data_IF_940811652947
#
_entry.id   IF_940811652947
#
_cell.length_a   1.000
_cell.length_b   1.000
_cell.length_c   1.000
_cell.angle_alpha   90.00
_cell.angle_beta   90.00
_cell.angle_gamma   90.00
#
_symmetry.space_group_name_H-M   'P 1'
#
loop_
_entity.id
_entity.type
_entity.pdbx_description
1 polymer ?
#
# COMPACT_ATOMS: atom_id res chain seq x y z
N UNK A 1 3.22 -14.98 17.19
CA UNK A 1 3.17 -13.60 16.52
C UNK A 1 2.27 -13.13 16.49
N UNK A 2 1.15 -12.44 17.16
CA UNK A 2 -0.46 -12.28 16.55
C UNK A 2 -0.44 -10.42 15.50
N UNK A 3 -0.31 -10.44 14.78
CA UNK A 3 -0.36 -9.31 13.80
C UNK A 3 -1.81 -9.13 14.07
N UNK A 4 -1.76 -7.22 14.77
CA UNK A 4 -3.04 -6.47 14.84
C UNK A 4 -3.50 -6.12 13.34
N UNK A 5 -4.54 -6.22 13.14
CA UNK A 5 -5.15 -5.57 12.11
C UNK A 5 -5.70 -4.26 12.59
N UNK A 6 -4.43 -3.00 13.13
CA UNK A 6 -4.75 -1.91 13.54
C UNK A 6 -3.90 -1.08 12.22
N UNK A 7 -5.52 -1.07 11.64
CA UNK A 7 -5.40 0.07 10.47
C UNK A 7 -4.89 1.40 10.87
N UNK A 8 -3.59 1.67 10.88
CA UNK A 8 -3.03 2.85 11.30
C UNK A 8 -3.76 3.77 9.98
N UNK A 9 -3.74 5.07 10.46
CA UNK A 9 -4.55 5.70 9.65
C UNK A 9 -2.73 6.62 8.73
N UNK A 10 -3.14 7.04 7.96
CA UNK A 10 -2.01 7.18 6.94
C UNK A 10 -0.98 8.65 7.41
N UNK A 11 -1.56 9.65 8.34
CA UNK A 11 -1.31 10.70 9.15
C UNK A 11 -0.84 10.42 10.28
N UNK A 12 -0.93 8.91 11.11
CA UNK A 12 0.19 8.64 12.27
C UNK A 12 1.34 7.38 12.05
N UNK A 13 0.98 7.02 10.72
CA UNK A 13 2.40 6.33 10.19
C UNK A 13 3.62 7.29 9.94
N UNK A 14 2.63 8.77 8.96
CA UNK A 14 3.89 9.46 8.76
C UNK A 14 4.38 10.30 10.02
N UNK A 15 4.13 10.16 11.64
CA UNK A 15 4.52 10.90 12.61
C UNK A 15 5.40 9.64 13.21
N UNK A 16 5.10 8.48 13.15
CA UNK A 16 5.42 7.21 14.53
C UNK A 16 6.85 7.00 13.05
N UNK A 17 7.09 7.65 11.86
CA UNK A 17 7.90 7.00 10.68
C UNK A 17 8.40 8.84 10.43
N UNK A 18 9.64 8.97 10.78
CA UNK A 18 9.99 10.14 10.80
C UNK A 18 10.98 10.16 9.34
N UNK A 19 9.86 11.57 8.42
CA UNK A 19 10.36 11.11 6.98
C UNK A 19 11.77 10.46 6.46
N UNK A 20 12.58 10.70 6.96
CA UNK A 20 14.16 10.81 6.16
C UNK A 20 14.18 9.33 5.44
N UNK A 21 14.10 8.31 6.89
CA UNK A 21 14.07 7.09 6.53
C UNK A 21 12.98 6.24 5.13
N UNK A 22 11.97 7.31 5.04
CA UNK A 22 11.00 6.72 4.36
C UNK A 22 11.45 7.04 3.05
N UNK A 23 11.37 8.31 2.46
CA UNK A 23 12.42 8.88 0.81
C UNK A 23 13.38 7.95 0.77
N UNK A 24 14.45 7.74 1.59
CA UNK A 24 15.93 6.90 1.61
C UNK A 24 15.44 5.48 1.07
N UNK A 25 14.95 4.57 2.14
CA UNK A 25 14.04 3.59 1.85
C UNK A 25 13.54 2.70 0.30
N UNK A 26 12.49 3.71 -0.09
CA UNK A 26 11.70 3.83 -1.27
C UNK A 26 12.50 3.74 -2.15
N UNK A 27 13.61 5.21 -2.42
CA UNK A 27 14.57 5.16 -3.16
C UNK A 27 15.27 3.97 -3.35
N UNK A 28 15.54 3.26 -2.55
CA UNK A 28 17.12 2.22 -2.23
C UNK A 28 15.87 0.45 -2.57
N UNK A 29 15.13 0.48 -2.64
CA UNK A 29 14.05 -0.42 -2.77
C UNK A 29 13.87 -0.35 -4.43
N UNK A 30 13.65 0.75 -5.35
CA UNK A 30 14.08 0.93 -6.25
C UNK A 30 12.26 1.08 -6.78
N UNK A 31 12.24 0.67 -8.39
CA UNK A 31 10.63 0.70 -9.13
C UNK A 31 10.73 -0.77 -8.82
N UNK A 32 11.05 -1.83 -8.05
CA UNK A 32 10.72 -2.87 -7.54
C UNK A 32 8.84 -3.38 -7.04
N UNK A 33 9.01 -4.20 -7.05
CA UNK A 33 7.21 -5.02 -6.85
C UNK A 33 6.79 -5.73 -7.76
N UNK A 34 6.01 -6.27 -7.83
CA UNK A 34 4.91 -6.91 -8.86
C UNK A 34 3.92 -6.03 -9.34
N UNK A 35 3.34 -5.48 -10.26
CA UNK A 35 2.48 -4.74 -10.81
C UNK A 35 0.94 -5.63 -10.11
N UNK A 36 0.09 -4.82 -9.84
CA UNK A 36 -1.33 -5.20 -9.56
C UNK A 36 -1.74 -6.14 -10.50
N UNK A 37 -2.44 -7.39 -9.86
CA UNK A 37 -3.00 -8.33 -10.99
C UNK A 37 -3.93 -7.56 -12.35
N UNK A 38 -3.87 -7.76 -13.59
CA UNK A 38 -4.06 -7.42 -14.39
C UNK A 38 -6.31 -7.06 -14.09
N UNK A 39 -6.54 -8.18 -13.78
CA UNK A 39 -8.15 -8.16 -13.25
C UNK A 39 -8.31 -6.96 -12.26
N UNK A 40 -7.85 -6.76 -11.65
CA UNK A 40 -7.99 -6.15 -10.57
C UNK A 40 -7.74 -4.86 -10.40
N UNK A 41 -6.25 -4.57 -11.32
CA UNK A 41 -6.31 -3.15 -11.76
C UNK A 41 -7.43 -2.96 -13.14
N UNK A 42 -7.88 -3.48 -14.20
CA UNK A 42 -8.67 -3.54 -14.86
C UNK A 42 -10.39 -3.09 -13.96
N UNK A 43 -11.13 -3.86 -13.51
CA UNK A 43 -11.76 -3.75 -12.40
C UNK A 43 -12.02 -2.46 -11.52
N UNK A 44 -11.01 -2.34 -10.84
CA UNK A 44 -10.94 -0.76 -10.20
C UNK A 44 -10.38 0.60 -10.87
N UNK A 45 -9.80 0.38 -11.76
CA UNK A 45 -9.68 1.31 -12.49
C UNK A 45 -10.54 2.25 -13.29
N UNK A 46 -11.43 1.19 -13.81
CA UNK A 46 -12.63 1.53 -14.49
C UNK A 46 -14.07 1.51 -13.67
N UNK A 47 -13.85 1.62 -12.88
CA UNK A 47 -14.99 1.45 -11.54
C UNK A 47 -15.15 3.09 -10.90
N UNK A 48 -14.09 3.33 -10.64
CA UNK A 48 -13.29 4.56 -9.99
C UNK A 48 -12.80 5.63 -10.83
N UNK A 49 -12.68 5.58 -12.01
CA UNK A 49 -11.76 6.50 -13.13
C UNK A 49 -10.51 7.24 -12.32
N UNK A 50 -9.73 6.05 -11.94
CA UNK A 50 -8.20 6.18 -11.31
C UNK A 50 -7.60 5.73 -12.08
N UNK A 51 -6.25 6.14 -11.83
CA UNK A 51 -5.03 5.31 -12.90
C UNK A 51 -4.74 4.58 -11.60
N UNK A 52 -4.10 3.57 -11.51
CA UNK A 52 -3.86 2.06 -10.58
C UNK A 52 -2.69 1.46 -11.20
N UNK A 53 -2.09 2.55 -12.83
CA UNK A 53 -1.03 1.20 -13.48
C UNK A 53 0.51 1.64 -12.68
N UNK A 54 0.43 2.36 -11.87
CA UNK A 54 1.68 2.97 -10.93
C UNK A 54 1.80 2.09 -9.61
N UNK A 55 0.46 1.18 -8.97
CA UNK A 55 0.60 0.43 -7.93
C UNK A 55 1.67 -0.52 -8.10
N UNK A 56 2.21 -1.06 -7.10
CA UNK A 56 3.18 -1.73 -6.90
C UNK A 56 2.98 -2.83 -5.88
N UNK A 57 2.96 -3.87 -5.86
CA UNK A 57 3.02 -5.22 -4.65
C UNK A 57 4.57 -5.52 -4.54
N UNK A 58 4.73 -5.19 -2.60
CA UNK A 58 5.94 -5.82 -2.12
C UNK A 58 6.00 -6.86 -1.13
N UNK A 59 6.62 -7.83 -1.45
CA UNK A 59 7.18 -8.99 -0.75
C UNK A 59 8.40 -9.28 -0.05
N UNK A 60 9.08 -8.37 -0.36
CA UNK A 60 10.35 -8.21 -0.28
C UNK A 60 10.91 -8.38 1.33
N UNK A 61 12.18 -8.31 1.72
CA UNK A 61 12.66 -8.36 2.99
C UNK A 61 12.62 -7.28 3.79
N UNK A 62 12.68 -6.22 2.82
CA UNK A 62 12.31 -5.09 3.71
C UNK A 62 10.65 -4.86 4.03
N UNK A 63 9.89 -4.66 3.00
CA UNK A 63 8.30 -5.09 2.97
C UNK A 63 7.69 -6.00 4.55
N UNK A 64 8.54 -6.79 4.49
CA UNK A 64 8.47 -7.98 5.91
C UNK A 64 9.23 -7.08 7.46
N UNK A 65 9.92 -6.64 7.63
CA UNK A 65 10.84 -6.30 8.29
C UNK A 65 9.61 -4.75 8.77
N UNK A 66 9.43 -4.21 7.71
CA UNK A 66 8.50 -2.70 8.35
C UNK A 66 7.00 -3.22 8.79
N UNK A 67 6.33 -4.01 8.05
CA UNK A 67 5.31 -4.74 8.60
C UNK A 67 5.44 -5.63 9.92
N UNK A 68 6.34 -6.22 10.23
CA UNK A 68 7.02 -6.37 12.01
C UNK A 68 7.28 -5.43 12.69
N UNK A 69 7.76 -4.07 12.51
CA UNK A 69 7.70 -3.24 13.38
C UNK A 69 6.33 -2.42 13.54
N UNK A 70 5.87 -2.52 12.81
CA UNK A 70 4.72 -1.79 12.90
C UNK A 70 3.26 -2.82 13.30
N UNK A 71 4.06 -4.10 13.18
CA UNK A 71 2.67 -4.95 13.85
C UNK A 71 1.57 -5.64 13.11
N UNK A 72 1.50 -5.18 11.70
CA UNK A 72 0.25 -5.61 10.66
C UNK A 72 0.66 -6.38 9.05
N UNK A 73 0.12 -6.98 8.76
CA UNK A 73 -0.02 -8.17 7.80
C UNK A 73 0.36 -7.41 6.69
N UNK A 74 -0.08 -6.13 6.03
CA UNK A 74 0.41 -5.23 4.88
C UNK A 74 -0.17 -4.12 5.30
N UNK A 75 0.84 -3.08 4.89
CA UNK A 75 0.62 -1.46 4.59
C UNK A 75 0.10 -0.62 3.37
N UNK A 76 -0.34 0.35 3.21
CA UNK A 76 0.10 1.16 1.94
C UNK A 76 0.92 2.47 2.60
N UNK A 77 1.49 3.29 1.24
CA UNK A 77 2.37 3.53 1.34
C UNK A 77 2.45 4.38 -0.13
N UNK A 78 1.61 5.62 0.06
CA UNK A 78 1.60 6.17 -1.65
C UNK A 78 0.87 4.88 -2.89
N UNK A 79 1.55 4.77 -3.48
CA UNK A 79 0.71 3.76 -4.48
C UNK A 79 1.33 2.23 -4.63
N UNK A 80 1.75 2.14 -3.00
CA UNK A 80 2.56 1.05 -3.03
C UNK A 80 1.92 0.23 -1.73
N UNK A 81 1.80 -1.27 -2.28
CA UNK A 81 0.86 -1.77 -0.70
C UNK A 81 2.24 -2.79 -0.61
N UNK A 82 2.53 -2.96 0.51
CA UNK A 82 3.58 -3.63 1.35
C UNK A 82 2.99 -4.82 2.19
N UNK A 83 3.30 -6.23 1.82
CA UNK A 83 3.26 -7.48 2.34
C UNK A 83 4.25 -7.99 3.72
N UNK A 84 4.06 -8.42 4.86
CA UNK A 84 4.52 -9.32 5.32
C UNK A 84 4.92 -10.09 5.24
N UNK A 85 4.57 -10.87 4.22
CA UNK A 85 5.35 -12.07 3.23
C UNK A 85 4.06 -12.56 1.80
N UNK A 86 4.65 -13.10 1.83
CA UNK A 86 4.59 -13.55 0.36
C UNK A 86 2.77 -14.73 0.06
N UNK A 87 2.76 -15.12 1.18
CA UNK A 87 1.44 -15.46 1.34
C UNK A 87 0.38 -14.21 1.87
N UNK A 88 0.39 -13.37 1.83
CA UNK A 88 -0.12 -12.55 2.41
C UNK A 88 -0.78 -11.13 0.91
N UNK A 89 0.27 -11.73 0.37
CA UNK A 89 -0.36 -10.83 -1.35
C UNK A 89 -1.21 -11.54 -1.57
N UNK A 90 -0.87 -13.04 -1.35
CA UNK A 90 -2.32 -14.03 -1.98
C UNK A 90 -3.81 -14.06 -1.22
N UNK A 91 -3.32 -13.32 -0.59
CA UNK A 91 -4.80 -13.37 0.63
C UNK A 91 -5.61 -12.38 -0.38
N UNK A 92 -6.44 -12.37 -0.93
CA UNK A 92 -7.55 -11.40 -1.91
C UNK A 92 -8.50 -10.56 -1.46
N UNK A 93 -8.42 -10.82 -0.02
CA UNK A 93 -9.53 -10.25 0.83
C UNK A 93 -8.56 -9.08 1.48
N UNK A 94 -7.30 -9.29 1.75
CA UNK A 94 -6.08 -8.27 2.26
C UNK A 94 -5.79 -7.20 1.21
N UNK A 95 -5.83 -8.02 -0.21
CA UNK A 95 -5.25 -7.16 -1.21
C UNK A 95 -6.29 -6.35 -1.41
N UNK A 96 -7.68 -6.94 -1.36
CA UNK A 96 -8.88 -5.85 -1.75
C UNK A 96 -8.96 -4.83 -0.54
N UNK A 97 -8.54 -4.82 0.52
CA UNK A 97 -8.62 -4.43 1.40
C UNK A 97 -8.00 -2.98 1.76
N UNK A 98 -6.72 -3.81 1.20
CA UNK A 98 -5.12 -2.32 1.03
C UNK A 98 -5.80 -1.53 -0.40
N UNK A 99 -6.31 -2.29 -1.43
CA UNK A 99 -6.23 -1.55 -2.44
C UNK A 99 -7.59 -0.02 -2.19
N UNK A 100 -8.11 -0.67 -1.74
CA UNK A 100 -9.25 -0.29 -1.37
C UNK A 100 -9.04 1.15 -0.84
N UNK A 101 -8.13 1.72 -0.01
CA UNK A 101 -7.51 2.64 1.21
C UNK A 101 -6.84 3.41 -0.33
N UNK A 102 -6.16 2.94 -1.25
CA UNK A 102 -5.45 3.56 -2.33
C UNK A 102 -6.30 4.55 -3.21
N UNK A 103 -7.47 3.48 -3.58
CA UNK A 103 -8.51 4.01 -4.32
C UNK A 103 -9.12 5.32 -3.37
N UNK A 104 -9.44 4.83 -2.41
CA UNK A 104 -10.00 6.09 -1.67
C UNK A 104 -9.47 7.80 -1.64
N UNK A 105 -7.97 7.64 -1.15
CA UNK A 105 -6.93 8.48 -1.08
C UNK A 105 -6.80 9.55 -2.32
N UNK A 106 -7.40 8.38 -3.34
CA UNK A 106 -7.30 9.04 -4.84
C UNK A 106 -8.36 10.11 -5.31
N UNK A 107 -9.90 9.41 -5.10
CA UNK A 107 -10.69 9.68 -4.58
C UNK A 107 -10.80 11.38 -3.63
N UNK A 108 -10.35 10.99 -2.67
CA UNK A 108 -10.36 12.23 -1.59
C UNK A 108 -9.24 13.63 -2.30
N UNK A 109 -8.01 13.25 -3.14
CA UNK A 109 -6.77 14.29 -3.52
C UNK A 109 -7.70 14.71 -4.60
N UNK A 110 -8.59 13.41 -5.55
CA UNK A 110 -9.59 14.31 -6.58
C UNK A 110 -10.65 15.44 -6.20
N UNK A 111 -11.52 15.02 -5.37
CA UNK A 111 -12.45 15.69 -4.71
C UNK A 111 -12.42 17.08 -4.19
N UNK A 112 -10.42 17.08 -3.45
CA UNK A 112 -10.06 18.21 -3.21
C UNK A 112 -9.61 19.11 -3.91
N UNK A 113 -9.20 18.77 -5.31
CA UNK A 113 -8.84 19.78 -6.29
C UNK A 113 -9.83 20.18 -7.12
N UNK A 114 -10.67 19.88 -6.76
CA UNK A 114 -12.31 19.95 -7.89
C UNK A 114 -13.19 21.53 -6.70
N UNK A 115 -12.60 21.77 -5.32
CA UNK A 115 -12.65 22.17 -4.15
C UNK A 115 -12.36 23.95 -4.26
#
# INVERSE_FOLDING_TARGET
>A
MTYRDTAFDDEELRHRLEPHWFEGSFSAMGDGGDPLPDELLSFYAKRYDCDLSDVRLHTDNNAQAICSMLGTRAFVAGDRIFFAAASAAQDQTLLVAKLTKIVRRHLSAKQAAVA
#
